data_IF_637751194543
#
_entry.id   IF_637751194543
#
_cell.length_a   1.000
_cell.length_b   1.000
_cell.length_c   1.000
_cell.angle_alpha   90.00
_cell.angle_beta   90.00
_cell.angle_gamma   90.00
#
_symmetry.space_group_name_H-M   'P 1'
#
loop_
_entity.id
_entity.type
_entity.pdbx_description
1 polymer ?
#
# COMPACT_ATOMS: atom_id res chain seq x y z
N UNK A 1 5.20 8.59 9.45
CA UNK A 1 4.87 8.27 8.03
C UNK A 1 5.48 6.79 8.07
N UNK A 2 4.56 5.76 6.82
CA UNK A 2 5.72 4.56 6.36
C UNK A 2 5.48 4.96 4.73
N UNK A 3 6.07 3.70 3.89
CA UNK A 3 6.61 4.03 2.77
C UNK A 3 6.32 2.52 2.66
N UNK A 4 5.19 2.12 1.14
CA UNK A 4 5.28 0.29 0.80
C UNK A 4 5.84 0.76 -1.01
N UNK A 5 6.69 -0.05 -0.52
CA UNK A 5 7.21 -0.23 -1.77
C UNK A 5 6.78 -1.34 -2.60
N UNK A 6 6.35 -1.19 -4.14
CA UNK A 6 5.92 -2.33 -5.02
C UNK A 6 7.11 -2.47 -6.12
N UNK A 7 8.19 -3.31 -5.84
CA UNK A 7 9.15 -3.48 -7.07
C UNK A 7 8.94 -4.40 -8.28
N UNK A 8 8.32 -4.00 -9.91
CA UNK A 8 8.35 -4.96 -10.34
C UNK A 8 8.65 -4.56 -11.75
N UNK A 9 8.70 -5.17 -12.96
CA UNK A 9 9.33 -4.92 -14.14
C UNK A 9 8.22 -5.87 -14.95
N UNK A 10 7.99 -5.15 -16.44
CA UNK A 10 6.98 -5.30 -17.16
C UNK A 10 7.87 -5.88 -18.30
N UNK A 11 8.62 -6.20 -18.57
CA UNK A 11 9.44 -7.47 -19.69
C UNK A 11 8.82 -6.62 -21.26
N UNK A 12 8.64 -5.60 -21.33
CA UNK A 12 8.23 -4.96 -22.48
C UNK A 12 6.58 -4.65 -22.78
N UNK A 13 6.02 -5.10 -21.59
CA UNK A 13 4.23 -4.96 -21.43
C UNK A 13 4.10 -3.82 -20.91
N UNK A 14 2.84 -3.18 -21.10
CA UNK A 14 2.40 -1.94 -20.37
C UNK A 14 2.04 -2.23 -19.54
N UNK A 15 1.77 -1.19 -18.48
CA UNK A 15 1.15 -1.48 -17.24
C UNK A 15 -0.19 -0.73 -17.52
N UNK A 16 -0.89 -1.46 -16.91
CA UNK A 16 -2.63 -1.63 -16.87
C UNK A 16 -2.76 -0.88 -15.73
N UNK A 17 -2.58 -1.21 -14.44
CA UNK A 17 -2.82 -1.20 -13.25
C UNK A 17 -1.93 -1.69 -11.91
N UNK A 18 -1.69 -0.72 -11.03
CA UNK A 18 -0.86 -1.19 -9.60
C UNK A 18 -2.01 -0.78 -8.71
N UNK A 19 -2.07 -2.09 -7.77
CA UNK A 19 -3.13 -2.27 -6.88
C UNK A 19 -2.59 -2.22 -5.61
N UNK A 20 -3.76 -1.62 -3.95
CA UNK A 20 -3.08 -2.09 -3.16
C UNK A 20 -3.83 -2.39 -1.97
N UNK A 21 -3.93 -3.28 -1.18
CA UNK A 21 -4.98 -3.68 -0.26
C UNK A 21 -4.31 -3.85 1.00
N UNK A 22 -5.10 -3.40 2.06
CA UNK A 22 -5.19 -4.25 3.51
C UNK A 22 -5.83 -4.75 3.95
N UNK A 23 -5.75 -6.32 4.24
CA UNK A 23 -6.49 -7.07 5.14
C UNK A 23 -7.47 -7.71 3.61
N UNK A 24 -6.83 -7.61 2.28
CA UNK A 24 -7.82 -7.78 1.59
C UNK A 24 -8.61 -6.41 0.70
N UNK A 25 -8.96 -5.31 1.71
CA UNK A 25 -9.49 -4.32 1.29
C UNK A 25 -8.83 -3.17 0.12
N UNK A 26 -9.27 -2.86 -0.46
CA UNK A 26 -8.66 -2.08 -1.52
C UNK A 26 -8.39 -0.70 -0.99
N UNK A 27 -7.34 0.14 -0.82
CA UNK A 27 -6.99 1.22 -0.10
C UNK A 27 -6.70 2.02 -1.27
N UNK A 28 -5.36 1.93 -2.13
CA UNK A 28 -5.23 2.75 -3.11
C UNK A 28 -5.11 1.92 -4.91
N UNK A 29 -5.65 2.47 -5.58
CA UNK A 29 -4.89 2.39 -7.05
C UNK A 29 -3.94 3.45 -7.97
N UNK A 30 -3.27 2.90 -8.74
CA UNK A 30 -2.38 3.60 -9.86
C UNK A 30 -2.55 3.11 -11.07
N UNK A 31 -3.40 4.29 -11.91
CA UNK A 31 -3.71 3.39 -13.37
C UNK A 31 -3.50 4.29 -14.59
N UNK A 32 -2.17 4.30 -15.14
CA UNK A 32 -1.38 5.31 -15.94
C UNK A 32 -2.39 6.19 -17.29
N UNK A 33 -3.19 5.30 -17.45
CA UNK A 33 -4.57 5.70 -18.26
C UNK A 33 -5.40 6.49 -18.02
N UNK A 34 -5.84 6.72 -16.74
CA UNK A 34 -7.28 7.38 -15.92
C UNK A 34 -6.48 8.79 -15.90
N UNK A 35 -7.68 9.83 -15.42
CA UNK A 35 -7.40 11.17 -15.28
C UNK A 35 -8.08 11.43 -13.94
N UNK A 36 -7.73 11.42 -12.64
CA UNK A 36 -6.77 11.39 -12.00
C UNK A 36 -5.74 9.94 -12.30
N UNK A 37 -4.67 9.73 -12.32
CA UNK A 37 -3.51 8.50 -11.99
C UNK A 37 -4.20 7.53 -11.17
N UNK A 38 -3.89 8.65 -10.07
CA UNK A 38 -4.47 7.90 -8.56
C UNK A 38 -5.61 7.87 -7.94
N UNK A 39 -5.95 6.85 -7.26
CA UNK A 39 -7.51 7.23 -6.49
C UNK A 39 -7.06 6.56 -5.52
N UNK A 40 -8.20 6.62 -4.29
CA UNK A 40 -7.74 6.14 -2.84
C UNK A 40 -9.11 6.00 -2.26
N UNK A 41 -9.31 4.96 -1.82
CA UNK A 41 -10.22 3.77 -0.78
C UNK A 41 -10.16 4.44 0.23
N UNK A 42 -11.52 4.59 1.29
CA UNK A 42 -11.59 4.87 2.81
C UNK A 42 -11.12 3.36 3.56
N UNK A 43 -10.37 2.99 4.20
CA UNK A 43 -9.74 2.04 4.67
C UNK A 43 -9.69 2.17 6.26
N UNK A 44 -9.64 2.03 7.31
CA UNK A 44 -9.48 1.97 8.25
C UNK A 44 -8.17 1.95 9.41
N UNK A 45 -7.58 2.91 9.45
CA UNK A 45 -6.01 3.45 9.77
C UNK A 45 -5.15 3.42 8.40
N UNK A 46 -5.96 3.98 7.24
CA UNK A 46 -5.13 4.11 6.38
C UNK A 46 -5.36 5.64 5.70
N UNK A 47 -4.31 6.44 5.36
CA UNK A 47 -4.63 7.93 5.13
C UNK A 47 -2.81 8.06 4.07
N UNK A 48 -3.78 7.96 2.40
CA UNK A 48 -2.40 7.93 1.60
C UNK A 48 -2.35 9.26 1.43
N UNK A 49 -0.80 9.72 1.00
CA UNK A 49 -0.04 11.12 0.32
C UNK A 49 -0.29 11.18 -1.30
N UNK A 50 -1.16 11.41 -2.08
CA UNK A 50 -0.85 11.66 -3.14
C UNK A 50 0.01 12.29 -4.26
N UNK A 51 0.93 13.35 -3.30
CA UNK A 51 1.57 13.83 -3.54
C UNK A 51 2.90 13.22 -3.44
N UNK A 52 3.21 12.09 -2.45
CA UNK A 52 4.27 11.12 -2.64
C UNK A 52 4.52 9.69 -2.83
N UNK A 53 2.85 9.31 -3.30
CA UNK A 53 2.50 8.26 -3.75
C UNK A 53 2.25 8.08 -5.59
N UNK A 54 2.80 6.79 -5.76
CA UNK A 54 2.93 6.55 -7.33
C UNK A 54 2.65 5.50 -7.61
N UNK A 55 2.95 4.83 -9.11
CA UNK A 55 2.98 3.33 -9.16
C UNK A 55 3.78 2.49 -8.70
N UNK A 56 4.64 2.76 -7.77
CA UNK A 56 5.58 1.70 -7.21
C UNK A 56 5.69 2.03 -5.80
N UNK A 57 5.37 3.19 -5.23
CA UNK A 57 5.01 3.65 -3.86
C UNK A 57 4.03 4.13 -3.35
N UNK A 58 3.45 3.63 -2.40
CA UNK A 58 2.38 4.30 -1.81
C UNK A 58 2.90 4.77 -0.12
N UNK A 59 2.85 6.35 0.09
CA UNK A 59 3.31 6.88 1.56
C UNK A 59 1.81 7.14 2.10
N UNK A 60 2.03 5.78 3.73
CA UNK A 60 1.01 6.19 5.03
C UNK A 60 1.28 7.05 5.60
N UNK A 61 0.45 8.35 5.55
CA UNK A 61 0.83 9.39 6.99
C UNK A 61 -0.76 9.06 8.17
N UNK A 62 -0.16 9.84 9.29
CA UNK A 62 -0.75 9.06 10.37
C UNK A 62 -0.64 7.68 10.77
N UNK A 63 0.53 6.94 10.32
CA UNK A 63 0.47 5.73 10.74
C UNK A 63 0.53 5.23 12.82
N UNK A 64 -0.97 4.31 12.60
CA UNK A 64 -1.19 4.17 14.65
C UNK A 64 -1.57 2.39 14.43
N UNK A 65 -2.17 2.44 15.47
CA UNK A 65 -2.14 0.65 15.64
C UNK A 65 -3.25 0.27 14.85
N UNK A 66 -4.28 0.97 14.15
CA UNK A 66 -5.12 0.38 13.09
C UNK A 66 -4.87 0.06 11.96
N UNK A 67 -3.41 0.55 11.50
CA UNK A 67 -2.71 0.65 10.39
C UNK A 67 -1.91 -0.96 11.05
N UNK A 68 -1.88 -1.71 11.75
CA UNK A 68 -0.98 -2.91 11.75
C UNK A 68 -2.35 -3.38 10.46
N UNK A 69 -1.84 -4.37 9.46
CA UNK A 69 -2.18 -5.53 8.82
C UNK A 69 -1.61 -5.95 7.69
N UNK A 70 -2.39 -7.11 7.06
CA UNK A 70 -1.34 -7.19 6.15
C UNK A 70 -1.34 -6.51 4.13
N UNK A 71 -0.27 -6.20 3.85
CA UNK A 71 -0.39 -5.42 2.40
C UNK A 71 0.10 -5.83 1.48
N UNK A 72 -0.47 -5.72 0.28
CA UNK A 72 -0.51 -6.65 -0.74
C UNK A 72 -0.53 -5.49 -1.62
N UNK A 73 0.95 -5.67 -3.07
CA UNK A 73 0.70 -5.08 -4.14
C UNK A 73 0.22 -6.11 -5.27
N UNK A 74 -0.44 -5.63 -6.13
CA UNK A 74 -1.07 -6.32 -7.13
C UNK A 74 -0.94 -5.23 -8.85
N UNK A 75 0.01 -6.07 -9.23
CA UNK A 75 0.51 -5.59 -10.64
C UNK A 75 -0.19 -6.18 -11.67
N UNK A 76 -0.69 -5.41 -12.65
CA UNK A 76 -1.77 -5.99 -14.04
C UNK A 76 -0.83 -5.31 -15.27
N UNK A 77 -0.89 -5.70 -16.29
CA UNK A 77 -0.46 -5.67 -17.43
C UNK A 77 -1.31 -5.96 -18.48
N UNK A 78 -1.60 -4.76 -19.83
CA UNK A 78 -2.71 -4.28 -21.03
C UNK A 78 -2.41 -5.53 -21.87
N UNK A 79 -3.67 -5.54 -22.10
CA UNK A 79 -3.70 -6.44 -23.45
C UNK A 79 -2.31 -6.42 -24.38
N UNK A 80 -2.36 -7.58 -24.75
CA UNK A 80 -3.11 -8.80 -24.62
C UNK A 80 -2.79 -10.15 -23.42
N UNK A 81 -1.87 -9.79 -22.97
CA UNK A 81 -1.65 -10.75 -22.14
C UNK A 81 -2.60 -10.56 -20.78
N UNK A 82 -2.88 -9.51 -20.45
CA UNK A 82 -3.61 -9.11 -19.35
C UNK A 82 -2.87 -9.98 -18.18
N UNK A 83 -1.85 -10.27 -18.08
CA UNK A 83 -1.18 -10.81 -16.63
C UNK A 83 -1.08 -10.50 -15.48
N UNK A 84 -1.26 -10.92 -14.40
CA UNK A 84 -1.24 -9.85 -13.19
C UNK A 84 -0.36 -11.04 -12.24
N UNK A 85 0.40 -10.59 -11.52
CA UNK A 85 1.29 -10.72 -9.94
C UNK A 85 0.98 -9.68 -9.10
N UNK A 86 0.88 -10.47 -8.15
CA UNK A 86 0.92 -9.92 -6.31
C UNK A 86 1.82 -10.41 -5.60
N UNK A 87 2.19 -9.44 -4.88
CA UNK A 87 2.90 -10.27 -2.91
C UNK A 87 2.39 -8.91 -1.99
N UNK A 88 3.03 -9.74 -0.96
CA UNK A 88 2.37 -9.24 0.69
C UNK A 88 3.30 -9.36 1.32
N UNK A 89 3.48 -8.14 2.43
CA UNK A 89 4.22 -7.79 3.46
C UNK A 89 3.28 -7.41 4.48
N UNK A 90 3.90 -8.02 5.79
CA UNK A 90 3.17 -7.89 7.16
C UNK A 90 3.45 -6.27 7.88
N UNK A 91 2.56 -5.60 8.40
CA UNK A 91 3.16 -4.32 8.98
C UNK A 91 2.43 -4.37 10.04
N UNK A 92 3.21 -4.27 11.62
CA UNK A 92 3.13 -4.54 13.13
C UNK A 92 3.44 -3.33 13.60
N UNK A 93 2.25 -2.14 13.75
CA UNK A 93 2.76 -0.62 14.59
C UNK A 93 2.49 -1.51 15.82
N UNK A 94 3.15 -0.95 17.00
CA UNK A 94 3.23 -0.83 18.35
C UNK A 94 3.09 -0.14 19.07
N UNK A 95 2.95 0.05 20.45
CA UNK A 95 2.84 0.98 21.22
C UNK A 95 3.51 0.33 22.08
N UNK A 96 5.13 1.48 22.43
CA UNK A 96 6.03 1.46 23.15
C UNK A 96 5.30 2.09 24.62
N UNK A 97 5.40 1.11 25.46
CA UNK A 97 4.59 1.62 26.75
C UNK A 97 6.71 1.60 27.92
N UNK A 98 7.35 2.53 28.54
CA UNK A 98 8.54 2.15 28.98
C UNK A 98 7.84 1.29 30.30
N UNK A 99 8.69 0.60 30.50
CA UNK A 99 8.67 -0.79 31.58
C UNK A 99 9.31 -0.31 33.05
N UNK A 100 9.78 0.94 32.67
CA UNK A 100 10.46 2.14 34.10
C UNK A 100 8.77 2.17 34.72
N UNK A 101 7.39 2.17 34.11
CA UNK A 101 6.28 2.72 35.18
C UNK A 101 5.46 1.56 35.62
N UNK A 102 6.05 0.35 35.44
CA UNK A 102 5.40 -0.77 35.78
C UNK A 102 6.33 -1.24 36.65
N UNK A 103 7.73 -0.73 37.49
CA UNK A 103 8.21 -1.43 38.55
C UNK A 103 8.67 -0.26 39.81
N UNK A 104 7.71 0.97 39.93
CA UNK A 104 7.05 1.91 40.51
C UNK A 104 6.43 1.80 41.18
N UNK A 105 5.57 0.67 40.83
CA UNK A 105 4.24 -0.13 41.76
C UNK A 105 4.58 -0.98 42.67
#
# INVERSE_FOLDING_TARGET
MAILECDYELDGEVLYAVKWYKDNEEFYRFVPKSNPPQHSYKVDGIKVDHQLSDSKQVVLRGVNLKSSGLYRCEVSAEAPSFSSAQDEGRMDVVCEYPVHEYLKG
#
